data_IF_187154876185
#
_entry.id   IF_187154876185
#
_cell.length_a   1.000
_cell.length_b   1.000
_cell.length_c   1.000
_cell.angle_alpha   90.00
_cell.angle_beta   90.00
_cell.angle_gamma   90.00
#
_symmetry.space_group_name_H-M   'P 1'
#
loop_
_entity.id
_entity.type
_entity.pdbx_description
1 polymer ?
#
# COMPACT_ATOMS: atom_id res chain seq x y z
N UNK A 1 42.00 -9.06 44.00
CA UNK A 1 40.88 -8.69 43.85
C UNK A 1 40.42 -8.63 42.47
N UNK A 2 39.89 -9.27 42.36
CA UNK A 2 39.26 -9.44 41.09
C UNK A 2 38.03 -8.04 40.72
N UNK A 3 38.44 -7.31 39.55
CA UNK A 3 37.22 -6.72 39.15
C UNK A 3 36.09 -7.21 38.55
N UNK A 4 34.91 -7.17 39.28
CA UNK A 4 33.30 -7.68 38.30
C UNK A 4 33.29 -6.81 37.72
N UNK A 5 33.17 -6.95 36.43
CA UNK A 5 32.70 -5.64 35.48
C UNK A 5 31.04 -6.31 35.49
N UNK A 6 30.45 -5.16 36.07
CA UNK A 6 28.93 -4.69 35.49
C UNK A 6 28.50 -4.75 34.69
N UNK A 7 28.28 -5.64 33.48
CA UNK A 7 27.49 -4.93 32.22
C UNK A 7 26.13 -4.72 32.63
N UNK A 8 26.09 -3.02 32.47
CA UNK A 8 24.38 -2.96 32.91
C UNK A 8 23.82 -3.20 31.54
N UNK A 9 23.17 -4.25 31.20
CA UNK A 9 21.96 -4.38 30.22
C UNK A 9 21.17 -3.09 30.40
N UNK A 10 21.58 -2.04 29.01
CA UNK A 10 20.70 -0.91 28.90
C UNK A 10 19.34 -1.88 28.31
N UNK A 11 18.22 -1.84 29.07
CA UNK A 11 16.81 -2.35 28.93
C UNK A 11 16.56 -1.02 28.04
N UNK A 12 16.59 -1.30 26.53
CA UNK A 12 15.98 -0.44 25.18
C UNK A 12 14.38 -0.47 25.53
N UNK A 13 13.65 0.98 26.02
CA UNK A 13 12.13 1.19 26.46
C UNK A 13 11.70 0.40 24.69
N UNK A 14 10.52 -0.31 25.19
CA UNK A 14 10.00 -0.82 24.49
C UNK A 14 9.44 0.46 23.38
N UNK A 15 9.21 0.06 21.88
CA UNK A 15 8.63 1.19 21.39
C UNK A 15 7.53 2.36 21.72
N UNK A 16 7.76 3.40 21.22
CA UNK A 16 5.98 3.78 21.98
C UNK A 16 4.81 3.16 20.90
N UNK A 17 3.94 2.70 21.82
CA UNK A 17 2.88 2.22 20.98
C UNK A 17 2.18 3.04 20.06
N UNK A 18 1.98 3.53 19.25
CA UNK A 18 0.97 4.62 18.27
C UNK A 18 -0.05 3.54 17.91
N UNK A 19 -1.44 3.77 18.77
CA UNK A 19 -2.73 3.13 18.79
C UNK A 19 -3.96 3.98 18.55
N UNK A 20 -4.72 4.09 18.13
CA UNK A 20 -4.62 3.21 16.75
C UNK A 20 -4.16 3.36 15.62
N UNK A 21 -3.59 2.75 14.76
CA UNK A 21 -2.61 3.12 13.87
C UNK A 21 -3.31 2.32 12.16
N UNK A 22 -3.12 2.48 11.20
CA UNK A 22 -2.91 1.93 9.75
C UNK A 22 -2.27 1.49 8.98
N UNK A 23 -1.57 0.17 8.40
CA UNK A 23 -0.73 0.40 7.33
C UNK A 23 -1.25 0.20 6.45
N UNK A 24 -1.12 1.72 5.34
CA UNK A 24 -1.77 1.65 3.96
C UNK A 24 -1.60 0.82 2.82
N UNK A 25 -0.17 0.46 3.03
CA UNK A 25 0.80 0.07 1.79
C UNK A 25 1.74 -1.58 2.31
N UNK A 26 0.82 -2.35 2.62
CA UNK A 26 1.99 -3.72 2.63
C UNK A 26 1.38 -5.20 1.80
N UNK A 27 1.71 -6.02 1.80
CA UNK A 27 1.78 -7.32 1.22
C UNK A 27 1.91 -8.60 2.10
N UNK A 28 1.01 -9.42 1.82
CA UNK A 28 1.03 -10.52 2.61
C UNK A 28 1.70 -11.49 1.65
N UNK A 29 1.22 -11.81 0.50
CA UNK A 29 2.06 -12.80 -0.92
C UNK A 29 2.71 -11.61 -2.31
N UNK A 30 3.05 -11.49 -2.83
CA UNK A 30 3.24 -11.53 -4.14
C UNK A 30 3.72 -12.30 -5.21
N UNK A 31 3.37 -12.67 -6.43
CA UNK A 31 3.50 -13.58 -7.14
C UNK A 31 4.10 -12.87 -8.57
N UNK A 32 4.93 -12.87 -8.49
CA UNK A 32 5.70 -12.38 -9.97
C UNK A 32 5.80 -13.44 -10.92
N UNK A 33 5.42 -14.63 -10.88
CA UNK A 33 5.76 -16.11 -12.06
C UNK A 33 5.00 -15.49 -12.80
N UNK A 34 5.61 -16.11 -13.96
CA UNK A 34 4.82 -16.35 -15.45
C UNK A 34 3.23 -16.54 -14.64
N UNK A 35 2.30 -16.26 -15.66
CA UNK A 35 1.06 -16.45 -15.50
C UNK A 35 0.59 -18.12 -15.36
N UNK A 36 1.28 -19.24 -16.63
CA UNK A 36 1.58 -20.05 -16.90
C UNK A 36 1.91 -21.07 -15.43
N UNK A 37 2.95 -20.23 -14.34
CA UNK A 37 3.43 -20.70 -13.59
C UNK A 37 2.83 -20.50 -12.07
N UNK A 38 1.72 -19.47 -12.60
CA UNK A 38 1.33 -18.92 -11.37
C UNK A 38 -0.12 -20.83 -10.91
N UNK A 39 -0.60 -20.65 -12.59
CA UNK A 39 -1.54 -21.66 -12.91
C UNK A 39 -1.25 -23.03 -12.77
N UNK A 40 0.02 -23.12 -12.77
CA UNK A 40 0.82 -25.02 -12.66
C UNK A 40 0.81 -25.37 -11.50
N UNK A 41 1.26 -24.47 -10.70
CA UNK A 41 1.84 -24.43 -9.45
C UNK A 41 1.20 -23.33 -8.33
N UNK A 42 0.51 -23.21 -7.41
CA UNK A 42 0.11 -22.30 -6.26
C UNK A 42 1.16 -22.26 -5.28
N UNK A 43 0.89 -21.98 -4.02
CA UNK A 43 1.86 -22.01 -3.10
C UNK A 43 0.56 -22.67 -2.30
N UNK A 44 1.58 -23.13 -0.95
CA UNK A 44 0.65 -23.58 0.14
C UNK A 44 0.38 -22.16 0.98
N UNK A 45 -0.95 -22.37 1.17
CA UNK A 45 -1.61 -21.05 2.26
C UNK A 45 -1.10 -20.98 3.06
N UNK A 46 -1.25 -22.52 3.72
CA UNK A 46 -0.81 -22.91 5.35
C UNK A 46 0.45 -22.01 5.62
N UNK A 47 1.30 -22.55 5.02
CA UNK A 47 3.00 -21.97 4.76
C UNK A 47 2.93 -20.48 4.97
N UNK A 48 2.22 -19.68 4.25
CA UNK A 48 2.31 -18.34 3.85
C UNK A 48 1.64 -17.97 5.14
N UNK A 49 0.61 -18.29 5.57
CA UNK A 49 0.02 -18.10 7.08
C UNK A 49 0.66 -18.01 8.27
N UNK A 50 1.55 -19.13 8.29
CA UNK A 50 2.17 -19.75 9.64
C UNK A 50 3.52 -18.60 9.59
N UNK A 51 3.95 -18.25 8.23
CA UNK A 51 4.66 -17.77 8.11
C UNK A 51 4.85 -16.28 8.06
N UNK A 52 3.14 -15.52 7.89
CA UNK A 52 2.98 -14.01 8.08
C UNK A 52 1.98 -13.48 9.25
N UNK A 53 1.54 -14.78 9.95
CA UNK A 53 0.98 -14.07 11.34
C UNK A 53 1.65 -14.11 11.99
N UNK A 54 2.99 -14.65 12.86
CA UNK A 54 4.08 -13.64 13.87
C UNK A 54 4.44 -12.25 13.60
N UNK A 55 4.36 -11.76 12.47
CA UNK A 55 4.77 -10.31 11.75
C UNK A 55 3.43 -9.69 11.82
N UNK A 56 2.19 -9.91 12.10
CA UNK A 56 1.49 -9.30 11.96
C UNK A 56 0.91 -8.96 13.25
N UNK A 57 1.44 -10.35 14.34
CA UNK A 57 1.03 -10.45 15.70
C UNK A 57 1.64 -9.07 16.46
N UNK A 58 3.39 -8.92 15.82
CA UNK A 58 3.94 -7.61 16.15
C UNK A 58 3.60 -6.24 15.93
N UNK A 59 3.37 -6.25 14.89
CA UNK A 59 2.58 -4.89 14.66
C UNK A 59 1.02 -4.94 15.45
N UNK A 60 0.28 -5.59 15.61
CA UNK A 60 -0.88 -5.81 16.37
C UNK A 60 -0.46 -5.30 17.76
N UNK A 61 1.01 -5.47 18.75
CA UNK A 61 0.86 -5.35 19.70
C UNK A 61 1.88 -3.77 19.61
N UNK A 62 2.47 -3.42 18.90
CA UNK A 62 2.70 -1.77 18.27
C UNK A 62 1.51 -0.97 18.13
N UNK A 63 0.43 -1.27 17.79
CA UNK A 63 -0.73 -0.21 17.87
C UNK A 63 -1.70 -0.83 16.36
N UNK A 64 -0.97 -1.35 15.39
CA UNK A 64 -1.68 -1.25 14.25
C UNK A 64 -2.94 -2.11 14.67
N UNK A 65 -4.08 -1.93 13.84
CA UNK A 65 -5.55 -2.01 14.02
C UNK A 65 -5.97 -2.10 12.74
N UNK A 66 -5.50 -1.45 11.58
CA UNK A 66 -6.02 -1.81 10.18
C UNK A 66 -4.53 -2.16 9.22
N UNK A 67 -4.92 -3.37 8.11
CA UNK A 67 -3.88 -3.37 7.76
C UNK A 67 -4.17 -3.73 5.76
N UNK A 68 -3.66 -2.28 5.15
CA UNK A 68 -4.21 -2.90 3.70
C UNK A 68 -3.30 -3.73 3.17
N UNK A 69 -3.52 -5.10 2.48
CA UNK A 69 -3.05 -5.84 1.63
C UNK A 69 -2.85 -5.45 0.06
N UNK A 70 -1.97 -4.52 -0.51
CA UNK A 70 -1.91 -3.94 -1.84
C UNK A 70 -1.73 -4.83 -2.65
N UNK A 71 -2.05 -6.58 -2.97
CA UNK A 71 -1.91 -7.19 -3.56
C UNK A 71 -2.89 -7.53 -4.65
N UNK A 72 -2.69 -6.70 -5.93
CA UNK A 72 -3.97 -6.91 -6.92
C UNK A 72 -4.43 -8.37 -7.41
N UNK A 73 -4.68 -8.22 -8.43
CA UNK A 73 -5.44 -9.42 -9.04
C UNK A 73 -4.63 -9.83 -9.87
N UNK A 74 -4.14 -11.28 -10.79
CA UNK A 74 -2.90 -11.46 -11.18
C UNK A 74 -1.44 -11.42 -10.62
N UNK A 75 -1.62 -10.95 -9.45
CA UNK A 75 0.05 -10.67 -8.91
C UNK A 75 -0.10 -11.25 -7.31
N UNK A 76 -1.16 -12.41 -7.06
CA UNK A 76 -1.24 -13.22 -6.00
C UNK A 76 -2.05 -12.74 -4.87
N UNK A 77 -3.44 -12.04 -5.00
CA UNK A 77 -4.75 -11.53 -4.66
C UNK A 77 -5.13 -12.68 -3.73
N UNK A 78 -4.92 -12.99 -2.89
CA UNK A 78 -6.15 -14.23 -1.72
C UNK A 78 -6.77 -13.41 -0.70
N UNK A 79 -7.99 -13.44 -1.18
CA UNK A 79 -9.02 -12.60 0.57
C UNK A 79 -9.60 -13.65 1.27
N UNK A 80 -9.44 -15.24 0.79
CA UNK A 80 -9.44 -15.86 1.88
C UNK A 80 -8.35 -15.95 3.16
N UNK A 81 -7.22 -16.33 2.51
CA UNK A 81 -5.92 -15.82 3.48
C UNK A 81 -6.01 -14.82 3.70
N UNK A 82 -6.36 -13.61 3.77
CA UNK A 82 -6.42 -12.41 4.04
C UNK A 82 -7.19 -12.32 5.29
N UNK A 83 -8.30 -13.03 5.38
CA UNK A 83 -9.16 -13.47 6.25
C UNK A 83 -9.29 -14.32 7.28
N UNK A 84 -8.74 -15.26 7.34
CA UNK A 84 -7.90 -16.08 8.19
C UNK A 84 -6.75 -15.54 8.54
N UNK A 85 -6.11 -14.65 8.47
CA UNK A 85 -4.87 -13.74 9.60
C UNK A 85 -5.78 -12.77 9.97
N UNK A 86 -6.80 -12.21 9.38
CA UNK A 86 -7.69 -10.86 9.90
C UNK A 86 -8.48 -11.89 11.56
N UNK A 87 -8.82 -12.70 10.74
CA UNK A 87 -9.32 -13.67 12.26
C UNK A 87 -8.29 -14.22 13.29
N UNK A 88 -7.51 -14.07 12.91
CA UNK A 88 -6.18 -14.97 14.08
C UNK A 88 -5.44 -13.81 14.90
N UNK A 89 -5.61 -12.74 14.23
CA UNK A 89 -4.90 -11.46 14.64
C UNK A 89 -5.20 -10.26 15.19
N UNK A 90 -6.70 -10.62 15.15
CA UNK A 90 -7.35 -9.23 15.65
C UNK A 90 -7.29 -7.90 15.12
N UNK A 91 -6.54 -8.04 13.38
CA UNK A 91 -6.31 -6.53 12.43
C UNK A 91 -7.71 -6.45 11.56
N UNK A 92 -8.07 -5.46 11.47
CA UNK A 92 -8.79 -5.24 10.07
C UNK A 92 -8.16 -5.26 8.62
N UNK A 93 -7.86 -6.38 8.21
CA UNK A 93 -7.34 -6.66 6.61
C UNK A 93 -7.84 -6.47 5.79
N UNK A 94 -7.82 -5.27 5.16
CA UNK A 94 -8.12 -4.82 4.02
C UNK A 94 -7.66 -5.69 2.01
N UNK A 95 -8.58 -6.03 1.59
CA UNK A 95 -8.22 -6.64 0.54
C UNK A 95 -9.18 -5.54 -0.88
N UNK A 96 -8.14 -5.76 -1.96
CA UNK A 96 -8.39 -4.78 -2.92
C UNK A 96 -9.10 -5.42 -4.04
N UNK A 97 -9.87 -4.45 -4.80
CA UNK A 97 -9.68 -5.11 -6.34
C UNK A 97 -8.60 -3.87 -7.31
N UNK A 98 -8.82 -4.18 -8.41
CA UNK A 98 -8.06 -3.59 -9.21
C UNK A 98 -6.77 -4.55 -10.47
N UNK A 99 -6.59 -3.51 -11.25
CA UNK A 99 -5.35 -4.70 -12.57
C UNK A 99 -3.94 -3.71 -11.92
N UNK A 100 -2.88 -4.80 -12.16
CA UNK A 100 -1.71 -4.49 -12.44
C UNK A 100 -0.80 -3.87 -13.86
N UNK A 101 -1.33 -3.30 -14.24
CA UNK A 101 -0.26 -2.58 -15.98
C UNK A 101 1.46 -2.39 -15.57
N UNK A 102 2.01 -1.71 -14.05
CA UNK A 102 3.10 -1.94 -14.23
C UNK A 102 3.75 -3.06 -14.12
N UNK A 103 5.36 -3.00 -15.11
CA UNK A 103 6.24 -4.22 -15.20
C UNK A 103 5.75 -4.58 -16.78
N UNK A 104 5.59 -3.55 -17.92
CA UNK A 104 5.33 -3.69 -18.93
C UNK A 104 3.87 -4.24 -19.28
N UNK A 105 2.85 -3.96 -17.86
CA UNK A 105 2.10 -4.90 -18.75
C UNK A 105 1.81 -5.92 -18.57
N UNK A 106 2.97 -7.22 -17.93
CA UNK A 106 2.84 -8.85 -18.43
C UNK A 106 1.64 -9.29 -17.55
N UNK A 107 0.82 -8.46 -16.69
CA UNK A 107 -0.18 -9.13 -15.32
C UNK A 107 -1.48 -8.58 -15.36
N UNK A 108 -1.58 -7.97 -16.73
CA UNK A 108 -2.46 -7.59 -16.87
C UNK A 108 -3.29 -8.81 -17.26
N UNK A 109 -4.80 -8.83 -17.02
CA UNK A 109 -5.69 -10.23 -17.45
C UNK A 109 -6.16 -9.69 -19.38
N UNK A 110 -6.40 -10.83 -19.88
CA UNK A 110 -6.83 -10.35 -21.15
C UNK A 110 -7.54 -9.48 -21.84
N UNK A 111 -9.00 -9.47 -20.87
CA UNK A 111 -9.94 -8.82 -20.58
C UNK A 111 -9.68 -7.28 -21.07
N UNK A 112 -8.38 -6.74 -20.32
CA UNK A 112 -7.27 -5.38 -20.66
C UNK A 112 -7.46 -5.06 -22.06
N UNK A 113 -7.34 -5.53 -22.78
CA UNK A 113 -6.90 -5.84 -24.00
C UNK A 113 -8.16 -5.40 -24.99
N UNK A 114 -9.13 -6.18 -24.74
CA UNK A 114 -10.63 -5.88 -25.05
C UNK A 114 -11.84 -5.30 -24.90
N UNK A 115 -11.72 -4.89 -23.11
CA UNK A 115 -12.86 -4.51 -22.71
C UNK A 115 -12.38 -2.39 -23.00
N UNK A 116 -13.42 -1.89 -23.22
CA UNK A 116 -13.35 0.03 -22.43
C UNK A 116 -13.00 -0.10 -20.97
N UNK A 117 -12.73 0.69 -21.22
CA UNK A 117 -12.57 1.71 -19.41
C UNK A 117 -13.83 1.52 -18.56
N UNK A 118 -15.10 1.25 -18.98
CA UNK A 118 -16.27 1.41 -18.75
C UNK A 118 -16.62 -0.20 -18.06
N UNK A 119 -16.43 -1.01 -18.86
CA UNK A 119 -16.58 -2.51 -18.99
C UNK A 119 -15.81 -3.00 -17.38
N UNK A 120 -14.47 -2.61 -17.05
CA UNK A 120 -13.05 -3.23 -16.57
C UNK A 120 -13.84 -2.52 -15.52
N UNK A 121 -14.40 -0.54 -15.13
CA UNK A 121 -14.88 -0.19 -14.10
C UNK A 121 -16.07 -0.94 -13.18
N UNK A 122 -17.38 -1.39 -14.04
CA UNK A 122 -18.25 -2.23 -13.65
C UNK A 122 -17.75 -3.75 -12.95
N UNK A 123 -16.95 -4.44 -13.61
CA UNK A 123 -16.21 -5.71 -12.88
C UNK A 123 -15.55 -4.92 -11.69
N UNK A 124 -14.73 -4.01 -11.18
CA UNK A 124 -14.21 -3.53 -10.32
C UNK A 124 -15.26 -3.36 -9.23
N UNK A 125 -16.63 -2.39 -9.60
CA UNK A 125 -17.81 -2.05 -8.94
C UNK A 125 -18.38 -2.98 -8.72
N UNK A 126 -18.74 -4.24 -9.10
CA UNK A 126 -19.29 -5.55 -8.69
C UNK A 126 -18.70 -6.66 -7.84
N UNK A 127 -17.18 -6.07 -7.79
CA UNK A 127 -16.25 -6.91 -6.73
C UNK A 127 -16.62 -6.11 -5.51
N UNK A 128 -16.90 -5.09 -5.48
CA UNK A 128 -16.73 -4.11 -4.10
C UNK A 128 -18.09 -4.02 -3.92
N UNK A 129 -19.05 -4.41 -4.59
CA UNK A 129 -20.56 -4.59 -4.16
C UNK A 129 -20.91 -5.50 -3.68
N UNK A 130 -20.28 -6.48 -4.42
CA UNK A 130 -20.86 -7.97 -3.76
C UNK A 130 -19.44 -9.12 -3.28
N UNK A 131 -17.91 -8.34 -3.33
CA UNK A 131 -17.09 -9.33 -2.84
C UNK A 131 -16.78 -10.31 -3.70
N UNK A 132 -15.60 -10.77 -3.48
CA UNK A 132 -14.80 -12.14 -3.88
C UNK A 132 -14.64 -12.70 -2.89
N UNK A 133 -15.42 -14.25 -3.60
CA UNK A 133 -14.82 -14.67 -2.32
C UNK A 133 -16.09 -14.63 -1.15
N UNK A 134 -16.34 -13.97 -0.81
CA UNK A 134 -17.87 -13.25 0.44
C UNK A 134 -16.97 -11.93 0.95
N UNK A 135 -15.78 -11.44 0.07
CA UNK A 135 -14.96 -11.01 1.25
C UNK A 135 -14.97 -9.19 -0.16
N UNK A 136 -15.65 -8.19 0.81
CA UNK A 136 -15.15 -7.13 -0.02
C UNK A 136 -14.21 -6.73 -0.06
N UNK A 137 -13.70 -5.73 -1.45
CA UNK A 137 -12.80 -5.34 -1.36
C UNK A 137 -13.02 -3.51 -0.77
N UNK A 138 -11.89 -2.89 -0.35
CA UNK A 138 -12.13 -2.07 -0.09
C UNK A 138 -11.60 -0.49 -0.16
N UNK A 139 -10.61 -1.16 -1.41
CA UNK A 139 -10.26 0.11 -2.10
C UNK A 139 -9.59 -0.48 -3.54
N UNK A 140 -9.45 0.72 -4.67
CA UNK A 140 -8.87 -0.02 -5.68
C UNK A 140 -7.69 0.05 -5.78
N UNK A 141 -6.43 -1.53 -5.77
CA UNK A 141 -5.29 -1.16 -6.13
C UNK A 141 -5.26 -1.03 -7.63
N UNK A 142 -4.13 -0.52 -8.38
CA UNK A 142 -3.61 -0.54 -9.63
C UNK A 142 -2.30 -0.07 -9.53
N UNK A 143 -1.65 -0.65 -10.88
CA UNK A 143 -0.15 -0.13 -11.30
C UNK A 143 0.40 0.61 -12.62
N UNK A 144 0.64 1.40 -12.88
CA UNK A 144 1.41 2.24 -13.85
C UNK A 144 2.68 2.31 -14.20
N UNK A 145 3.33 2.17 -15.05
CA UNK A 145 4.51 2.34 -15.70
C UNK A 145 4.83 3.73 -15.67
N UNK A 146 6.40 4.48 -16.15
CA UNK A 146 6.79 5.30 -16.97
C UNK A 146 5.56 6.37 -17.81
N UNK A 147 5.67 7.48 -17.72
CA UNK A 147 5.78 8.68 -18.51
C UNK A 147 6.30 8.83 -19.80
N UNK A 148 5.66 9.25 -20.70
CA UNK A 148 3.78 9.34 -21.15
C UNK A 148 3.55 7.80 -21.15
N UNK A 149 2.33 7.89 -20.42
CA UNK A 149 1.64 6.58 -20.13
C UNK A 149 0.78 5.62 -21.20
N UNK A 150 1.37 4.49 -21.19
CA UNK A 150 0.71 3.65 -22.41
C UNK A 150 -0.87 3.73 -22.58
N UNK A 151 -1.33 3.69 -23.68
CA UNK A 151 -2.81 3.85 -23.89
C UNK A 151 -3.25 2.11 -23.07
N UNK A 152 -2.79 1.48 -22.30
CA UNK A 152 -3.36 0.62 -21.10
C UNK A 152 -3.34 1.03 -19.97
N UNK A 153 -2.35 1.47 -19.58
CA UNK A 153 -2.08 2.14 -18.75
C UNK A 153 -3.21 3.21 -18.29
N UNK A 154 -3.11 4.31 -19.28
CA UNK A 154 -4.63 5.09 -19.19
C UNK A 154 -5.73 4.67 -18.65
N UNK A 155 -5.93 3.20 -20.04
CA UNK A 155 -7.14 2.79 -20.00
C UNK A 155 -7.43 1.96 -18.33
N UNK A 156 -6.56 1.63 -17.58
CA UNK A 156 -6.47 1.24 -16.60
C UNK A 156 -6.91 2.13 -15.06
N UNK A 157 -5.71 3.46 -15.53
CA UNK A 157 -6.55 4.45 -14.37
C UNK A 157 -7.61 5.37 -14.93
N UNK A 158 -8.65 5.43 -15.98
CA UNK A 158 -9.30 5.62 -16.37
C UNK A 158 -10.77 5.15 -15.76
N UNK A 159 -10.76 3.72 -16.05
CA UNK A 159 -11.24 2.57 -15.36
C UNK A 159 -11.42 2.34 -13.47
N UNK A 160 -10.05 3.15 -13.18
CA UNK A 160 -10.40 3.15 -11.44
C UNK A 160 -10.81 4.53 -11.41
N UNK A 161 -10.73 5.35 -12.04
CA UNK A 161 -11.01 7.13 -12.01
C UNK A 161 -12.98 6.89 -11.65
N UNK A 162 -13.21 5.74 -12.88
CA UNK A 162 -14.81 5.49 -12.82
C UNK A 162 -15.51 4.80 -11.70
N UNK A 163 -14.87 3.55 -11.55
CA UNK A 163 -15.23 2.81 -10.08
C UNK A 163 -15.25 3.62 -9.07
N UNK A 164 -14.00 4.52 -8.87
CA UNK A 164 -14.03 5.48 -7.63
C UNK A 164 -14.95 6.18 -7.37
N UNK A 165 -15.70 7.16 -8.80
CA UNK A 165 -16.47 8.08 -9.09
C UNK A 165 -18.22 7.47 -8.39
N UNK A 166 -17.89 6.35 -8.95
CA UNK A 166 -19.47 5.21 -8.75
C UNK A 166 -19.51 5.18 -7.08
N UNK A 167 -18.26 4.39 -6.16
CA UNK A 167 -18.38 3.66 -4.89
C UNK A 167 -17.84 4.39 -4.17
N UNK A 168 -17.21 5.68 -4.41
CA UNK A 168 -16.44 6.40 -3.21
C UNK A 168 -15.49 6.24 -2.68
N UNK A 169 -15.03 4.67 -3.21
CA UNK A 169 -13.23 4.48 -2.96
C UNK A 169 -12.45 4.81 -3.39
N UNK A 170 -11.15 4.35 -2.55
CA UNK A 170 -10.03 5.18 -2.92
C UNK A 170 -9.25 4.65 -3.97
N UNK A 171 -8.00 5.00 -5.02
CA UNK A 171 -7.17 4.03 -5.56
C UNK A 171 -5.88 4.66 -4.93
N UNK A 172 -5.54 3.32 -4.83
CA UNK A 172 -3.93 3.75 -4.72
C UNK A 172 -3.07 2.87 -5.98
N UNK A 173 -2.52 3.81 -6.28
CA UNK A 173 -1.68 3.34 -7.96
C UNK A 173 -0.10 3.45 -7.33
N UNK A 174 0.26 2.63 -7.85
CA UNK A 174 1.77 1.83 -7.95
C UNK A 174 2.46 2.75 -9.19
N UNK A 175 2.95 3.58 -8.98
CA UNK A 175 3.61 4.79 -10.09
C UNK A 175 4.87 4.25 -10.30
N UNK A 176 5.28 3.70 -11.39
CA UNK A 176 6.60 3.42 -11.78
C UNK A 176 7.56 4.43 -12.27
N UNK A 177 7.23 5.28 -12.26
CA UNK A 177 7.80 6.65 -12.57
C UNK A 177 7.62 8.20 -12.73
N UNK A 178 7.47 8.42 -11.29
CA UNK A 178 7.76 9.33 -10.62
C UNK A 178 6.65 10.26 -10.99
N UNK A 179 7.08 11.94 -10.56
CA UNK A 179 5.91 13.16 -10.43
C UNK A 179 5.29 13.21 -12.06
N UNK A 180 6.03 12.99 -12.93
CA UNK A 180 5.72 12.82 -14.12
C UNK A 180 4.04 12.00 -14.61
N UNK A 181 4.56 10.60 -14.18
CA UNK A 181 3.32 9.83 -14.48
C UNK A 181 2.14 9.98 -13.61
N UNK A 182 2.61 10.19 -11.90
CA UNK A 182 1.57 10.75 -11.10
C UNK A 182 0.83 12.09 -11.77
N UNK A 183 1.56 12.73 -12.28
CA UNK A 183 0.81 14.43 -13.14
C UNK A 183 -0.51 13.85 -13.94
N UNK A 184 0.13 12.52 -14.95
CA UNK A 184 -1.01 12.62 -16.03
C UNK A 184 -2.22 11.65 -15.62
N UNK A 185 -1.91 10.67 -14.23
CA UNK A 185 -2.81 10.05 -13.42
C UNK A 185 -4.00 11.03 -13.08
N UNK A 186 -3.12 11.87 -12.36
CA UNK A 186 -4.21 13.46 -11.85
C UNK A 186 -4.91 13.27 -12.43
N UNK A 187 -4.58 13.90 -13.91
CA UNK A 187 -5.47 14.60 -14.82
C UNK A 187 -6.33 14.11 -15.80
N UNK A 188 -5.92 12.65 -15.88
CA UNK A 188 -7.04 11.38 -16.27
C UNK A 188 -8.43 11.14 -15.28
N UNK A 189 -7.90 11.79 -13.67
CA UNK A 189 -8.66 11.46 -12.52
C UNK A 189 -9.83 12.73 -12.84
N UNK A 190 -9.35 13.72 -13.18
CA UNK A 190 -9.89 15.06 -13.25
C UNK A 190 -10.66 14.79 -14.41
N UNK A 191 -10.42 14.83 -15.91
CA UNK A 191 -11.26 14.67 -16.46
C UNK A 191 -12.09 13.55 -16.56
N UNK A 192 -11.93 12.37 -15.47
CA UNK A 192 -13.04 11.83 -15.56
C UNK A 192 -14.16 12.39 -14.41
N UNK A 193 -14.01 13.33 -14.04
CA UNK A 193 -14.40 13.88 -13.08
C UNK A 193 -14.61 12.90 -11.74
N UNK A 194 -14.01 12.31 -11.29
CA UNK A 194 -13.40 11.77 -10.21
C UNK A 194 -12.95 12.58 -9.47
N UNK A 195 -13.00 12.37 -8.02
CA UNK A 195 -12.18 13.35 -6.89
C UNK A 195 -10.95 13.07 -6.67
N UNK A 196 -10.08 14.24 -6.74
CA UNK A 196 -8.60 13.76 -6.62
C UNK A 196 -8.49 13.16 -5.44
N UNK A 197 -9.48 13.77 -3.99
CA UNK A 197 -8.80 13.43 -2.64
C UNK A 197 -9.09 11.99 -2.41
N UNK A 198 -9.41 11.20 -3.86
CA UNK A 198 -9.65 9.59 -3.74
C UNK A 198 -8.24 8.74 -4.83
N UNK A 199 -7.79 9.88 -5.09
CA UNK A 199 -6.43 9.45 -5.70
C UNK A 199 -5.07 8.86 -4.52
N UNK A 200 -4.51 8.04 -4.41
CA UNK A 200 -2.91 8.12 -3.89
C UNK A 200 -2.19 7.45 -4.72
N UNK A 201 -0.90 8.85 -4.80
CA UNK A 201 0.37 8.43 -5.29
C UNK A 201 1.47 7.71 -4.79
N UNK A 202 1.04 5.99 -4.83
CA UNK A 202 2.12 4.77 -3.94
C UNK A 202 3.57 5.43 -4.62
N UNK A 203 4.70 5.08 -3.88
CA UNK A 203 6.12 5.02 -4.24
C UNK A 203 6.59 7.05 -4.69
N UNK A 204 5.90 7.57 -3.82
CA UNK A 204 6.45 9.12 -4.29
C UNK A 204 7.95 9.11 -4.06
N UNK A 205 8.45 8.25 -2.67
CA UNK A 205 9.15 8.57 -2.68
C UNK A 205 10.90 8.13 -3.35
N UNK A 206 9.86 7.38 -4.34
CA UNK A 206 10.91 6.93 -5.48
C UNK A 206 11.08 8.49 -6.68
N UNK A 207 10.47 9.56 -6.30
CA UNK A 207 10.66 11.55 -7.09
C UNK A 207 11.25 11.66 -5.90
N UNK A 208 12.51 12.46 -6.29
CA UNK A 208 13.44 13.08 -6.09
C UNK A 208 13.50 14.63 -6.00
N UNK A 209 12.43 15.56 -6.73
CA UNK A 209 11.93 16.67 -6.85
C UNK A 209 10.78 16.98 -6.14
N UNK A 210 10.86 17.59 -5.01
CA UNK A 210 9.92 17.71 -4.17
C UNK A 210 8.73 18.35 -4.99
N UNK A 211 9.02 19.33 -5.94
CA UNK A 211 8.21 20.20 -6.76
C UNK A 211 6.42 19.27 -7.12
N UNK A 212 6.96 18.05 -7.75
CA UNK A 212 6.30 17.17 -8.10
C UNK A 212 5.46 16.91 -6.63
N UNK A 213 5.90 16.30 -5.22
CA UNK A 213 4.84 15.89 -4.27
C UNK A 213 4.69 17.00 -3.91
N UNK A 214 4.49 18.14 -3.96
CA UNK A 214 3.48 19.55 -3.14
C UNK A 214 2.72 19.68 -4.69
N UNK A 215 2.75 19.46 -5.55
CA UNK A 215 1.70 19.56 -7.07
C UNK A 215 0.77 18.76 -6.76
N UNK A 216 1.30 17.23 -6.77
CA UNK A 216 0.12 16.48 -6.40
C UNK A 216 -0.66 16.68 -5.28
N UNK A 217 -0.31 16.94 -4.16
CA UNK A 217 -0.64 17.15 -2.87
C UNK A 217 -1.47 18.62 -3.02
N UNK A 218 -1.37 19.82 -3.46
CA UNK A 218 -2.21 20.74 -3.75
C UNK A 218 -3.38 20.65 -5.01
N UNK A 219 -3.16 19.39 -5.69
CA UNK A 219 -3.99 19.42 -6.36
C UNK A 219 -5.16 18.29 -5.95
N UNK A 220 -5.00 18.14 -4.40
CA UNK A 220 -5.91 17.82 -3.78
C UNK A 220 -5.53 15.91 -3.51
N UNK A 221 -4.76 14.95 -3.98
CA UNK A 221 -4.12 13.77 -3.94
C UNK A 221 -3.19 14.10 -2.88
N UNK A 222 -3.15 12.42 -2.76
CA UNK A 222 -2.49 11.77 -1.53
C UNK A 222 -1.05 11.41 -2.44
N UNK A 223 -0.15 11.32 -1.79
CA UNK A 223 1.54 11.50 -1.67
C UNK A 223 1.75 10.60 -0.91
N UNK A 224 2.18 9.50 -1.52
CA UNK A 224 2.33 7.96 -0.40
C UNK A 224 3.71 7.66 -0.34
N UNK A 225 4.61 7.84 0.74
CA UNK A 225 6.34 7.44 0.99
C UNK A 225 5.85 6.21 1.74
N UNK A 226 6.46 5.34 0.69
CA UNK A 226 5.68 4.02 1.28
C UNK A 226 7.23 2.50 1.08
N UNK A 227 8.18 3.50 0.98
CA UNK A 227 9.46 2.59 0.61
C UNK A 227 10.01 2.77 2.11
N UNK A 228 9.73 2.44 3.43
CA UNK A 228 9.89 3.22 4.51
C UNK A 228 11.31 1.80 4.88
N UNK A 229 12.65 1.91 5.27
CA UNK A 229 13.30 0.82 5.17
C UNK A 229 14.83 1.53 5.83
N UNK A 230 15.64 0.25 5.85
CA UNK A 230 17.23 0.76 6.69
C UNK A 230 17.80 1.78 5.58
N UNK A 231 17.94 1.35 4.59
CA UNK A 231 18.83 2.43 3.33
C UNK A 231 17.70 3.62 3.12
N UNK A 232 16.37 3.69 3.02
CA UNK A 232 15.64 4.93 2.89
C UNK A 232 15.81 5.54 4.34
N UNK A 233 15.89 5.52 5.18
CA UNK A 233 15.42 6.35 6.34
C UNK A 233 15.47 7.85 6.50
N UNK A 234 16.62 8.36 6.53
CA UNK A 234 16.62 10.35 5.84
C UNK A 234 16.01 10.30 5.49
N UNK A 235 15.99 9.57 4.01
CA UNK A 235 14.75 10.44 2.46
C UNK A 235 13.91 10.00 3.13
N UNK A 236 12.89 9.72 3.55
CA UNK A 236 12.05 9.13 3.99
C UNK A 236 10.96 10.20 5.37
N UNK A 237 12.38 10.44 5.98
CA UNK A 237 12.19 11.42 6.98
C UNK A 237 12.21 12.97 6.61
N UNK A 238 13.09 13.06 5.55
CA UNK A 238 13.17 14.40 4.84
C UNK A 238 11.58 15.12 3.92
N UNK A 239 11.54 13.60 3.61
CA UNK A 239 10.08 13.84 2.57
C UNK A 239 8.88 14.49 3.88
N UNK A 240 8.82 14.01 4.37
CA UNK A 240 7.21 13.64 5.49
C UNK A 240 7.69 15.47 6.08
N UNK A 241 9.35 15.47 6.23
CA UNK A 241 9.19 16.98 6.64
C UNK A 241 9.18 18.12 5.90
N UNK A 242 9.62 18.01 4.69
CA UNK A 242 9.21 18.68 3.31
C UNK A 242 7.57 18.79 3.37
N UNK A 243 6.86 18.06 3.18
CA UNK A 243 5.53 17.99 3.30
C UNK A 243 4.91 18.66 4.04
N UNK A 244 5.27 18.82 6.04
CA UNK A 244 4.97 19.34 6.99
C UNK A 244 4.95 20.74 7.16
N UNK A 245 6.17 21.28 6.50
CA UNK A 245 6.81 22.44 6.60
C UNK A 245 5.83 22.97 5.19
N UNK A 246 5.34 22.98 4.60
CA UNK A 246 4.52 23.09 3.32
C UNK A 246 3.27 23.13 3.78
N UNK A 247 2.97 22.73 4.70
CA UNK A 247 1.14 22.76 5.31
C UNK A 247 1.01 21.58 4.94
N UNK A 248 1.15 20.78 3.74
CA UNK A 248 1.10 19.37 3.20
C UNK A 248 0.85 18.04 3.96
N UNK A 249 1.20 18.18 5.23
CA UNK A 249 1.14 16.82 5.43
C UNK A 249 -0.33 15.95 5.63
N UNK A 250 -1.07 17.20 5.93
CA UNK A 250 -3.00 16.30 5.59
C UNK A 250 -2.91 15.63 3.92
N UNK A 251 -2.04 15.62 3.40
CA UNK A 251 -2.14 15.21 2.31
C UNK A 251 -1.24 13.74 1.91
N UNK A 252 -0.53 13.62 3.36
CA UNK A 252 0.76 12.41 3.25
C UNK A 252 0.76 11.27 3.91
N UNK A 253 0.50 10.21 3.09
CA UNK A 253 0.77 8.90 3.73
C UNK A 253 2.00 8.22 3.83
N UNK A 254 2.15 7.29 5.05
CA UNK A 254 4.04 6.75 4.95
C UNK A 254 3.50 4.98 4.87
N UNK A 255 4.12 4.49 5.16
CA UNK A 255 4.22 2.58 4.94
C UNK A 255 5.25 2.11 4.27
N UNK A 256 5.59 1.29 4.27
CA UNK A 256 7.07 0.06 4.30
C UNK A 256 6.80 -0.60 2.76
N UNK A 257 5.68 -1.31 2.06
CA UNK A 257 5.87 -1.75 0.80
C UNK A 257 6.67 -3.20 1.31
N UNK A 258 6.06 -3.57 2.22
CA UNK A 258 7.20 -5.07 3.38
C UNK A 258 6.26 -6.24 3.29
N UNK A 259 6.65 -7.36 3.83
CA UNK A 259 5.89 -8.66 3.68
C UNK A 259 6.74 -9.21 2.86
N UNK A 260 5.66 -9.69 1.91
CA UNK A 260 6.11 -10.64 0.60
C UNK A 260 6.47 -11.65 0.73
N UNK A 261 5.59 -12.38 0.50
CA UNK A 261 5.72 -14.36 0.04
C UNK A 261 6.22 -14.58 -1.19
N UNK A 262 7.00 -14.78 -1.78
CA UNK A 262 7.18 -14.98 -2.71
C UNK A 262 7.02 -16.34 -3.23
N UNK A 263 6.09 -17.05 -4.16
CA UNK A 263 5.88 -18.19 -4.69
C UNK A 263 7.20 -18.66 -5.40
N UNK A 264 7.42 -19.69 -5.28
CA UNK A 264 8.61 -20.61 -6.41
C UNK A 264 9.92 -19.70 -5.44
N UNK A 265 10.61 -19.26 -5.03
CA UNK A 265 11.67 -19.08 -3.74
C UNK A 265 11.86 -19.59 -2.83
N UNK A 266 12.71 -20.15 -2.60
CA UNK A 266 12.72 -21.31 -1.11
C UNK A 266 12.14 -20.68 0.21
N UNK A 267 11.72 -20.80 1.17
CA UNK A 267 10.56 -20.70 1.87
C UNK A 267 10.21 -19.55 1.72
N UNK A 268 9.24 -19.32 0.19
CA UNK A 268 8.88 -17.74 0.47
C UNK A 268 9.87 -16.75 0.29
N UNK A 269 11.04 -16.90 -0.07
CA UNK A 269 12.10 -15.89 -0.42
C UNK A 269 12.29 -14.92 1.22
N UNK A 270 13.02 -13.83 1.18
CA UNK A 270 12.76 -12.86 2.35
C UNK A 270 11.82 -12.09 2.83
N UNK A 271 11.19 -12.51 3.34
CA UNK A 271 9.70 -11.76 3.90
C UNK A 271 10.26 -10.55 5.18
N UNK A 272 10.09 -9.59 4.57
CA UNK A 272 10.17 -7.90 5.43
C UNK A 272 8.99 -8.08 6.59
N UNK A 273 9.90 -7.69 7.83
CA UNK A 273 8.92 -7.49 8.76
C UNK A 273 7.85 -6.43 8.70
N UNK A 274 6.95 -5.72 9.44
CA UNK A 274 6.28 -4.48 9.04
C UNK A 274 6.14 -3.92 9.99
N UNK A 275 7.25 -4.16 10.82
CA UNK A 275 7.53 -3.35 12.20
C UNK A 275 8.83 -2.25 12.08
N UNK A 276 9.36 -2.15 11.16
CA UNK A 276 10.93 -1.06 11.00
C UNK A 276 10.27 0.15 11.18
N UNK A 277 8.95 0.47 10.49
CA UNK A 277 8.15 1.78 10.52
C UNK A 277 7.80 2.36 12.01
N UNK A 278 7.43 1.41 12.58
CA UNK A 278 7.41 1.88 14.51
C UNK A 278 8.25 1.69 15.18
N UNK A 279 9.83 0.86 14.93
CA UNK A 279 10.62 0.82 15.60
C UNK A 279 11.68 2.03 15.25
N UNK A 280 11.99 2.30 14.34
CA UNK A 280 13.02 2.98 13.54
C UNK A 280 12.15 4.37 12.92
N UNK A 281 11.29 4.90 12.19
CA UNK A 281 11.30 5.51 11.43
C UNK A 281 10.34 6.39 12.36
N UNK A 282 9.41 6.14 13.20
CA UNK A 282 8.52 7.01 13.84
C UNK A 282 8.44 7.88 14.47
N UNK A 283 9.82 7.28 15.61
CA UNK A 283 10.71 7.43 16.56
C UNK A 283 11.36 8.95 15.96
N UNK A 284 11.90 8.85 14.54
CA UNK A 284 12.49 10.79 14.42
C UNK A 284 11.58 11.03 13.79
N UNK A 285 10.38 11.24 13.83
CA UNK A 285 9.15 12.37 13.48
C UNK A 285 8.45 13.12 14.55
N UNK A 286 7.62 14.23 14.81
CA UNK A 286 7.19 14.85 15.86
C UNK A 286 6.46 13.84 16.03
N UNK A 287 5.73 14.01 17.72
CA UNK A 287 4.78 13.54 18.08
C UNK A 287 3.17 13.37 17.58
N UNK A 288 3.10 14.77 17.12
CA UNK A 288 1.69 15.26 16.65
C UNK A 288 1.63 14.78 15.00
N UNK A 289 2.94 14.75 14.14
CA UNK A 289 3.02 14.23 12.77
C UNK A 289 2.88 12.43 12.65
N UNK A 290 3.15 11.85 13.99
CA UNK A 290 2.61 10.20 13.98
C UNK A 290 1.82 10.00 14.10
N UNK A 291 0.78 10.70 14.81
CA UNK A 291 -0.71 10.24 15.50
C UNK A 291 -1.43 11.13 13.98
N UNK A 292 -0.84 12.33 13.12
CA UNK A 292 -1.85 12.49 11.54
C UNK A 292 -1.25 11.31 10.99
N UNK A 293 0.23 10.81 10.53
CA UNK A 293 0.23 10.25 9.46
C UNK A 293 -0.04 8.75 9.64
N UNK A 294 -0.12 8.09 10.86
CA UNK A 294 -0.74 6.83 11.13
C UNK A 294 -2.17 6.58 11.60
N UNK A 295 -2.89 7.38 12.05
CA UNK A 295 -4.16 7.43 12.28
C UNK A 295 -5.20 8.36 11.56
N UNK A 296 -4.99 9.98 11.43
CA UNK A 296 -6.34 10.65 10.69
C UNK A 296 -5.61 10.51 9.13
N UNK A 297 -5.05 10.45 8.41
CA UNK A 297 -5.02 10.58 7.11
C UNK A 297 -5.76 9.30 6.92
N UNK A 298 -4.82 8.11 7.41
CA UNK A 298 -5.28 6.68 6.68
C UNK A 298 -6.95 6.88 6.86
N UNK A 299 -7.74 7.68 7.95
CA UNK A 299 -8.72 7.44 7.99
C UNK A 299 -9.31 8.38 7.14
N UNK A 300 -8.79 9.61 6.92
CA UNK A 300 -9.10 10.70 5.37
C UNK A 300 -9.08 10.14 4.19
N UNK A 301 -8.26 9.67 3.96
CA UNK A 301 -7.86 8.59 2.76
C UNK A 301 -9.04 7.94 2.50
N UNK A 302 -9.11 6.91 3.12
CA UNK A 302 -9.69 5.28 2.89
C UNK A 302 -11.16 5.74 3.25
N UNK A 303 -11.16 6.23 4.30
CA UNK A 303 -12.33 6.28 5.15
C UNK A 303 -12.52 4.92 6.27
N UNK A 304 -13.87 4.78 6.87
CA UNK A 304 -13.68 3.77 8.15
C UNK A 304 -13.46 4.37 9.48
N UNK A 305 -13.55 4.02 10.37
CA UNK A 305 -12.88 3.93 11.59
C UNK A 305 -11.51 3.30 12.26
N UNK A 306 -10.56 3.90 12.68
CA UNK A 306 -9.88 2.68 13.62
C UNK A 306 -9.85 3.03 14.93
N UNK A 307 -10.49 1.77 15.28
CA UNK A 307 -10.62 0.91 16.46
C UNK A 307 -11.79 1.85 17.55
#
# INVERSE_FOLDING_TARGET
MRRRDFLTAVMALPPPRVAPSALVHEHVLVDFRARAEQLAGGYDADTVFALAKPHLEEIRRLGCVRFQDCTPYYIGRNPALLRRLADATGIDIWTNTGWYAARDRRYLPPEAMTESAEQIARRWIAEIEHGVDGIKPRFVKIGVNRAPLHELDRKVVLAAALCSRATGVTVASHTGGGGAAATEQVEIFTGAKADPAKFVWVHADGEKDHAFHEKIARAGAWVEFDHVSESGLAWHVECVRFMAERGLLGQTLVSQDAGYYRPGEPNGGAFRSYAYLYTAFLPKLETAWVRQLMTGNPVRAFGGKLG
#
